data_IF_373645028798
#
_entry.id   IF_373645028798
#
_cell.length_a   1.000
_cell.length_b   1.000
_cell.length_c   1.000
_cell.angle_alpha   90.00
_cell.angle_beta   90.00
_cell.angle_gamma   90.00
#
_symmetry.space_group_name_H-M   'P 1'
#
loop_
_entity.id
_entity.type
_entity.pdbx_description
1 polymer ?
#
# COMPACT_ATOMS: atom_id res chain seq x y z
N UNK A 1 15.49 -8.91 -16.96
CA UNK A 1 15.42 -8.40 -18.74
C UNK A 1 14.59 -6.72 -18.23
N UNK A 2 14.78 -6.16 -18.86
CA UNK A 2 13.82 -4.97 -18.76
C UNK A 2 12.21 -5.13 -19.64
N UNK A 3 11.31 -5.26 -18.87
CA UNK A 3 10.47 -5.47 -19.78
C UNK A 3 9.86 -4.09 -21.19
N UNK A 4 10.18 -3.98 -22.20
CA UNK A 4 9.76 -3.13 -23.15
C UNK A 4 7.85 -3.04 -22.83
N UNK A 5 8.01 -1.57 -22.44
CA UNK A 5 6.60 -1.18 -22.31
C UNK A 5 6.29 -1.19 -20.68
N UNK A 6 7.33 -1.25 -19.44
CA UNK A 6 7.09 -1.08 -18.23
C UNK A 6 6.67 -2.45 -17.46
N UNK A 7 5.60 -2.07 -16.71
CA UNK A 7 5.17 -3.19 -16.10
C UNK A 7 3.82 -2.53 -15.10
N UNK A 8 2.50 -3.06 -15.28
CA UNK A 8 0.90 -2.69 -15.09
C UNK A 8 1.45 -2.80 -12.92
N UNK A 9 0.25 -1.89 -12.84
CA UNK A 9 0.19 -2.75 -11.44
C UNK A 9 -0.02 -4.02 -10.79
N UNK A 10 -1.37 -4.57 -12.30
CA UNK A 10 -1.93 -6.00 -12.18
C UNK A 10 -0.58 -6.68 -12.20
N UNK A 11 0.31 -6.50 -13.10
CA UNK A 11 1.62 -7.70 -13.67
C UNK A 11 2.27 -7.66 -12.35
N UNK A 12 2.43 -6.50 -11.85
CA UNK A 12 3.33 -6.38 -10.04
C UNK A 12 2.72 -7.27 -9.12
N UNK A 13 1.31 -7.50 -8.61
CA UNK A 13 0.57 -7.97 -8.09
C UNK A 13 0.31 -9.47 -8.10
N UNK A 14 0.27 -10.12 -9.82
CA UNK A 14 0.21 -11.21 -10.15
C UNK A 14 1.32 -11.89 -10.07
N UNK A 15 2.69 -11.35 -9.61
CA UNK A 15 3.84 -12.21 -9.19
C UNK A 15 4.49 -11.98 -8.25
N UNK A 16 3.58 -10.76 -7.24
CA UNK A 16 3.83 -10.46 -5.86
C UNK A 16 3.25 -11.44 -4.91
N UNK A 17 1.85 -11.60 -4.69
CA UNK A 17 0.92 -11.54 -3.97
C UNK A 17 1.30 -12.82 -3.72
N UNK A 18 0.96 -13.87 -4.87
CA UNK A 18 1.31 -15.63 -4.78
C UNK A 18 2.43 -16.11 -3.68
N UNK A 19 3.54 -14.96 -4.01
CA UNK A 19 5.02 -15.37 -3.21
C UNK A 19 4.55 -14.85 -1.00
N UNK A 20 3.47 -13.61 -1.40
CA UNK A 20 3.24 -13.41 0.11
C UNK A 20 2.30 -14.63 0.70
N UNK A 21 1.22 -14.82 0.04
CA UNK A 21 0.07 -15.92 0.31
C UNK A 21 0.70 -17.25 0.87
N UNK A 22 1.96 -17.66 -0.15
CA UNK A 22 2.61 -18.71 0.14
C UNK A 22 3.37 -19.22 1.23
N UNK A 23 4.38 -18.02 1.35
CA UNK A 23 4.84 -17.38 3.03
C UNK A 23 4.35 -17.56 4.38
N UNK A 24 3.09 -16.66 4.01
CA UNK A 24 2.40 -16.73 5.03
C UNK A 24 1.10 -18.44 5.47
N UNK A 25 0.92 -19.17 4.09
CA UNK A 25 0.22 -20.31 4.56
C UNK A 25 1.67 -21.51 5.29
N UNK A 26 2.73 -21.03 4.66
CA UNK A 26 3.87 -21.70 5.16
C UNK A 26 4.35 -21.55 6.70
N UNK A 27 4.42 -20.24 6.83
CA UNK A 27 4.99 -19.95 8.53
C UNK A 27 4.35 -19.31 9.09
N UNK A 28 3.04 -18.04 8.72
CA UNK A 28 3.03 -17.23 9.74
C UNK A 28 1.02 -17.72 10.05
N UNK A 29 0.51 -18.49 9.21
CA UNK A 29 -0.38 -19.62 9.80
C UNK A 29 0.08 -20.81 10.59
N UNK A 30 1.03 -21.41 10.89
CA UNK A 30 1.52 -22.02 11.56
C UNK A 30 1.89 -21.84 12.86
N UNK A 31 1.30 -23.00 13.57
CA UNK A 31 1.25 -22.38 15.34
C UNK A 31 2.43 -22.88 15.49
N UNK A 32 2.85 -23.43 15.18
CA UNK A 32 4.58 -23.83 15.97
C UNK A 32 5.68 -23.09 15.52
N UNK A 33 5.18 -21.90 14.44
CA UNK A 33 6.15 -20.76 14.12
C UNK A 33 6.19 -19.42 14.90
N UNK A 34 6.92 -19.27 15.45
CA UNK A 34 7.26 -17.96 16.51
C UNK A 34 8.16 -16.47 15.54
N UNK A 35 8.07 -16.46 14.20
CA UNK A 35 8.84 -15.52 13.95
C UNK A 35 8.26 -14.37 13.07
N UNK A 36 8.97 -13.88 12.62
CA UNK A 36 8.31 -12.26 11.72
C UNK A 36 9.24 -13.18 9.96
N UNK A 37 8.89 -12.48 9.15
CA UNK A 37 9.30 -12.47 7.46
C UNK A 37 9.15 -11.24 7.28
N UNK A 38 10.79 -11.18 7.07
CA UNK A 38 11.04 -9.99 6.18
C UNK A 38 11.40 -10.01 4.35
N UNK A 39 10.31 -8.96 4.12
CA UNK A 39 10.71 -8.90 2.46
C UNK A 39 11.23 -7.83 2.02
N UNK A 40 12.38 -7.79 1.43
CA UNK A 40 12.67 -6.74 0.59
C UNK A 40 12.53 -6.58 -0.87
N UNK A 41 12.13 -5.22 -0.59
CA UNK A 41 11.33 -5.07 -2.78
C UNK A 41 11.77 -3.40 -2.96
N UNK A 42 10.96 -2.93 -3.90
CA UNK A 42 10.77 -1.51 -4.02
C UNK A 42 9.85 -1.04 -4.00
N UNK A 43 9.90 0.48 -3.36
CA UNK A 43 8.66 1.06 -2.38
C UNK A 43 7.43 1.18 -3.28
N UNK A 44 7.45 0.87 -4.09
CA UNK A 44 6.39 0.71 -5.76
C UNK A 44 5.39 -0.33 -4.93
N UNK A 45 6.40 -1.21 -5.15
CA UNK A 45 5.62 -2.91 -4.81
C UNK A 45 5.31 -2.84 -3.57
N UNK A 46 6.20 -2.45 -2.11
CA UNK A 46 5.10 -2.62 -1.38
C UNK A 46 4.21 -2.10 -1.44
N UNK A 47 4.17 -0.80 -1.44
CA UNK A 47 3.27 0.28 -1.09
C UNK A 47 1.82 -0.75 -1.97
N UNK A 48 1.70 -0.93 -3.14
CA UNK A 48 0.98 -1.47 -3.83
C UNK A 48 0.31 -2.52 -3.10
N UNK A 49 1.02 -3.26 -3.12
CA UNK A 49 0.71 -4.62 -2.24
C UNK A 49 -0.04 -4.91 -1.30
N UNK A 50 0.74 -3.87 -0.02
CA UNK A 50 -0.02 -3.54 1.04
C UNK A 50 -0.98 -2.94 1.29
N UNK A 51 -1.50 -2.34 0.04
CA UNK A 51 -3.08 -1.33 -0.08
C UNK A 51 -3.84 -2.31 -0.32
N UNK A 52 -3.05 -3.38 -0.89
CA UNK A 52 -4.64 -4.43 -1.67
C UNK A 52 -4.78 -5.41 -0.23
N UNK A 53 -3.48 -5.96 0.13
CA UNK A 53 -3.46 -6.85 0.91
C UNK A 53 -4.67 -6.37 2.45
N UNK A 54 -4.12 -5.42 2.95
CA UNK A 54 -5.01 -4.46 3.80
C UNK A 54 -5.89 -3.71 3.81
N UNK A 55 -6.20 -3.06 2.53
CA UNK A 55 -7.57 -2.27 1.97
C UNK A 55 -7.10 -0.87 2.48
N UNK A 56 -5.60 -0.73 3.05
CA UNK A 56 -5.07 0.88 2.97
C UNK A 56 -5.87 1.58 1.99
N UNK A 57 -6.39 2.65 2.07
CA UNK A 57 -7.16 4.30 0.95
C UNK A 57 -5.82 4.49 0.16
N UNK A 58 -6.57 4.23 -0.92
CA UNK A 58 -5.86 4.43 -2.43
C UNK A 58 -5.31 6.36 -1.89
N UNK A 59 -6.06 7.21 -1.36
CA UNK A 59 -5.43 8.09 -1.64
C UNK A 59 -4.30 8.62 -0.94
N UNK A 60 -4.33 7.74 1.11
CA UNK A 60 -3.44 7.82 1.63
C UNK A 60 -1.86 6.76 1.14
N UNK A 61 -2.34 5.96 0.20
CA UNK A 61 -1.32 5.23 -0.33
C UNK A 61 0.02 6.18 -0.96
N UNK A 62 -1.00 6.81 -1.93
CA UNK A 62 -0.28 8.13 -3.04
C UNK A 62 0.57 9.08 -2.04
N UNK A 63 -0.56 9.85 -1.17
CA UNK A 63 0.50 10.86 -0.50
C UNK A 63 1.14 10.54 0.65
N UNK A 64 1.27 9.14 0.97
CA UNK A 64 2.64 8.78 2.07
C UNK A 64 3.15 7.28 1.19
N UNK A 65 4.49 7.99 0.45
CA UNK A 65 5.45 7.52 -0.07
C UNK A 65 6.53 6.67 1.27
N UNK A 66 7.41 5.90 1.16
CA UNK A 66 7.95 5.35 1.63
C UNK A 66 9.68 5.55 1.99
N UNK A 67 10.07 6.27 2.42
CA UNK A 67 11.60 6.34 2.03
C UNK A 67 12.43 5.36 2.06
N UNK A 68 13.21 5.56 1.59
CA UNK A 68 14.63 4.31 1.63
C UNK A 68 14.95 4.23 3.39
N UNK A 69 14.69 2.77 3.29
CA UNK A 69 14.96 2.01 4.32
C UNK A 69 13.71 1.91 5.27
N UNK A 70 12.64 2.45 4.83
CA UNK A 70 11.47 2.53 5.43
C UNK A 70 10.49 0.82 4.98
N UNK A 71 9.45 0.44 6.17
CA UNK A 71 8.90 -0.67 6.11
C UNK A 71 7.67 -0.39 6.22
N UNK A 72 6.62 -0.86 5.66
CA UNK A 72 5.00 -1.82 5.86
C UNK A 72 5.03 -2.93 6.73
N UNK A 73 4.07 -2.81 7.72
CA UNK A 73 4.25 -4.01 8.97
C UNK A 73 3.03 -4.57 8.59
N UNK A 74 2.26 -5.48 8.62
CA UNK A 74 1.21 -6.37 8.03
C UNK A 74 1.05 -7.36 8.73
N UNK A 75 0.29 -7.81 9.61
CA UNK A 75 0.03 -8.73 10.48
C UNK A 75 -1.15 -9.33 9.97
N UNK A 76 -0.93 -10.50 9.93
CA UNK A 76 -1.76 -11.59 9.33
C UNK A 76 -2.94 -11.51 10.39
N UNK A 77 -4.43 -11.78 10.19
CA UNK A 77 -5.86 -11.61 10.91
C UNK A 77 -6.45 -12.48 9.72
N UNK A 78 -7.86 -13.00 10.69
CA UNK A 78 -9.04 -13.73 10.15
C UNK A 78 -9.59 -14.12 8.58
N UNK A 79 -9.13 -15.43 8.35
CA UNK A 79 -10.17 -15.64 6.69
C UNK A 79 -9.56 -14.90 5.90
N UNK A 80 -7.62 -15.31 6.10
CA UNK A 80 -6.74 -15.09 5.23
C UNK A 80 -6.37 -13.45 4.98
N UNK A 81 -6.88 -12.20 5.47
CA UNK A 81 -6.97 -10.96 5.74
C UNK A 81 -5.84 -10.45 5.97
N UNK A 82 -5.38 -9.60 5.80
CA UNK A 82 -3.89 -8.66 6.57
C UNK A 82 -4.50 -7.58 7.07
N UNK A 83 -4.26 -7.00 8.35
CA UNK A 83 -4.49 -5.87 9.37
C UNK A 83 -2.75 -4.79 8.99
N UNK A 84 -3.07 -3.63 8.10
CA UNK A 84 -1.78 -3.48 8.48
C UNK A 84 -1.51 -2.25 9.64
N UNK A 85 -0.27 -2.46 10.58
CA UNK A 85 -0.06 -1.97 11.35
C UNK A 85 1.09 -0.89 11.87
N UNK A 86 2.15 -0.36 10.25
CA UNK A 86 2.73 -0.07 10.42
C UNK A 86 2.95 0.91 8.88
N UNK A 87 2.92 2.24 8.34
CA UNK A 87 3.42 2.25 6.86
C UNK A 87 4.60 3.30 7.45
N UNK A 88 5.61 3.00 7.30
CA UNK A 88 6.90 4.18 7.34
C UNK A 88 7.18 4.05 8.81
N UNK A 89 7.45 5.36 9.32
CA UNK A 89 6.79 5.89 10.90
C UNK A 89 5.86 6.20 11.18
N UNK A 90 4.20 6.13 10.55
CA UNK A 90 2.96 6.26 10.62
C UNK A 90 2.52 4.90 11.62
N UNK A 91 1.66 4.99 12.53
CA UNK A 91 0.30 3.85 12.90
C UNK A 91 -0.80 4.24 12.87
N UNK A 92 -1.41 3.16 12.53
CA UNK A 92 -3.31 3.51 11.83
C UNK A 92 -4.17 4.61 12.99
N UNK A 93 -5.46 4.77 12.56
CA UNK A 93 -5.74 4.88 11.44
C UNK A 93 -4.97 5.09 10.00
N UNK A 94 -5.03 4.57 8.97
CA UNK A 94 -4.41 4.98 7.04
C UNK A 94 -5.73 5.44 6.41
N UNK A 95 -6.43 5.86 6.86
CA UNK A 95 -7.43 6.41 6.30
C UNK A 95 -6.77 8.29 6.25
N UNK A 96 -7.55 9.13 5.12
CA UNK A 96 -7.61 10.65 5.29
C UNK A 96 -8.42 10.92 6.56
N UNK A 97 -8.07 12.30 7.15
CA UNK A 97 -8.98 13.21 8.05
C UNK A 97 -10.35 12.89 7.65
N UNK A 98 -11.68 12.38 8.33
CA UNK A 98 -12.45 12.53 7.94
C UNK A 98 -13.01 14.58 6.93
N UNK A 99 -12.07 15.18 7.23
CA UNK A 99 -12.01 16.76 7.22
C UNK A 99 -11.64 17.09 6.08
N UNK A 100 -10.72 16.21 5.96
CA UNK A 100 -10.18 16.04 4.36
C UNK A 100 -10.42 15.18 3.24
N UNK A 101 -11.16 14.64 3.61
CA UNK A 101 -12.00 13.31 2.95
C UNK A 101 -13.43 14.26 2.44
N UNK A 102 -13.78 14.69 2.89
CA UNK A 102 -14.86 15.57 2.65
C UNK A 102 -14.57 17.08 1.78
N UNK A 103 -13.26 17.35 1.44
CA UNK A 103 -13.04 18.43 1.08
C UNK A 103 -12.34 17.74 -0.30
N UNK A 104 -13.37 17.16 -1.25
CA UNK A 104 -13.26 16.52 -2.87
C UNK A 104 -12.34 17.33 -3.38
N UNK A 105 -11.53 16.65 -4.08
CA UNK A 105 -10.71 17.44 -5.10
C UNK A 105 -11.11 18.80 -6.19
N UNK A 106 -12.64 18.63 -6.36
CA UNK A 106 -13.80 19.16 -7.55
C UNK A 106 -13.83 20.32 -7.56
N UNK A 107 -13.78 20.87 -6.23
CA UNK A 107 -14.03 22.15 -6.02
C UNK A 107 -12.28 23.00 -5.75
N UNK A 108 -10.98 22.06 -5.83
CA UNK A 108 -9.72 23.18 -6.53
C UNK A 108 -9.37 23.28 -8.03
N UNK A 109 -9.97 22.09 -8.67
CA UNK A 109 -10.24 22.44 -10.34
C UNK A 109 -10.88 23.51 -10.78
N UNK A 110 -12.35 23.69 -9.92
CA UNK A 110 -13.15 24.83 -10.86
C UNK A 110 -13.01 26.38 -10.21
N UNK A 111 -11.56 26.52 -9.38
CA UNK A 111 -11.66 27.60 -8.71
C UNK A 111 -10.40 28.26 -9.33
N UNK A 112 -9.42 27.43 -9.91
CA UNK A 112 -8.24 27.60 -10.77
C UNK A 112 -8.33 28.08 -12.12
N UNK A 113 -9.46 28.00 -12.96
CA UNK A 113 -9.83 28.66 -14.04
C UNK A 113 -10.37 30.06 -14.01
N UNK A 114 -9.13 31.06 -13.52
CA UNK A 114 -8.94 32.43 -13.69
C UNK A 114 -8.32 32.94 -14.77
N UNK A 115 -7.98 32.75 -16.20
CA UNK A 115 -7.05 32.96 -17.19
C UNK A 115 -6.47 33.98 -16.67
N UNK A 116 -5.28 34.04 -16.48
CA UNK A 116 -4.54 35.71 -16.46
C UNK A 116 -4.02 36.23 -17.74
N UNK A 117 -4.54 35.83 -18.47
CA UNK A 117 -4.50 36.35 -20.22
C UNK A 117 -5.20 36.71 -21.14
N UNK A 118 -5.63 37.44 -21.10
CA UNK A 118 -6.61 38.34 -21.78
C UNK A 118 -7.65 37.38 -23.27
#
# INVERSE_FOLDING_TARGET
MPLPGGETANDVLDRYLPVLADLRMRYLDDGDWDGDIVVVSHSAAIRLAAAVLAGVDGNFVLDNHLENVESVVLAPITDGRWSCVQWGLRKPPFCPDPAEAAASPVTHAVTSSTDPMG
#
